data_IF_421176233548
#
_entry.id   IF_421176233548
#
_cell.length_a   1.000
_cell.length_b   1.000
_cell.length_c   1.000
_cell.angle_alpha   90.00
_cell.angle_beta   90.00
_cell.angle_gamma   90.00
#
_symmetry.space_group_name_H-M   'P 1'
#
loop_
_entity.id
_entity.type
_entity.pdbx_description
1 polymer ?
#
# COMPACT_ATOMS: atom_id res chain seq x y z
N UNK A 1 15.12 22.48 5.45
CA UNK A 1 14.33 21.35 5.55
C UNK A 1 12.94 21.59 5.37
N UNK A 2 12.69 20.97 4.22
CA UNK A 2 11.37 21.05 3.22
C UNK A 2 10.04 21.28 4.96
N UNK A 3 9.12 21.53 4.99
CA UNK A 3 7.80 21.69 5.87
C UNK A 3 6.97 20.51 5.41
N UNK A 4 6.38 19.27 6.81
CA UNK A 4 5.80 18.89 6.10
C UNK A 4 4.22 19.19 5.61
N UNK A 5 3.88 18.55 4.36
CA UNK A 5 2.55 18.83 3.41
C UNK A 5 1.57 17.84 3.53
N UNK A 6 0.18 18.06 3.32
CA UNK A 6 -0.29 17.13 2.98
C UNK A 6 -0.53 16.61 1.47
N UNK A 7 0.36 17.39 0.87
CA UNK A 7 0.36 17.33 -0.64
C UNK A 7 1.64 15.83 -0.88
N UNK A 8 2.54 16.66 -0.36
CA UNK A 8 3.77 15.81 -0.68
C UNK A 8 3.40 14.09 0.48
N UNK A 9 2.72 14.21 1.34
CA UNK A 9 2.25 12.45 2.08
C UNK A 9 1.50 11.94 0.58
N UNK A 10 0.77 12.45 -0.25
CA UNK A 10 -0.12 11.68 -1.04
C UNK A 10 0.93 11.72 -2.61
N UNK A 11 1.59 12.19 -2.69
CA UNK A 11 2.37 12.24 -3.70
C UNK A 11 3.16 10.88 -3.60
N UNK A 12 4.18 10.91 -2.14
CA UNK A 12 4.82 9.65 -1.58
C UNK A 12 3.97 8.20 -1.70
N UNK A 13 2.27 8.42 -1.16
CA UNK A 13 2.15 7.60 -1.46
C UNK A 13 1.36 6.92 -2.91
N UNK A 14 1.55 7.55 -4.14
CA UNK A 14 1.52 7.13 -5.42
C UNK A 14 2.83 6.91 -5.81
N UNK A 15 3.88 7.39 -5.19
CA UNK A 15 5.26 6.81 -5.71
C UNK A 15 5.09 5.06 -4.89
N UNK A 16 4.68 5.38 -3.98
CA UNK A 16 5.05 4.19 -3.52
C UNK A 16 3.91 2.95 -4.16
N UNK A 17 2.53 2.94 -4.32
CA UNK A 17 1.85 2.57 -5.02
C UNK A 17 2.11 1.73 -6.37
N UNK A 18 2.91 3.02 -7.29
CA UNK A 18 3.34 2.48 -8.30
C UNK A 18 4.77 2.24 -8.36
N UNK A 19 5.64 1.70 -7.43
CA UNK A 19 6.88 0.90 -7.38
C UNK A 19 5.95 -0.57 -7.41
N UNK A 20 5.37 -1.04 -6.40
CA UNK A 20 4.82 -1.96 -5.67
C UNK A 20 4.02 -2.61 -6.86
N UNK A 21 3.57 -1.88 -7.68
CA UNK A 21 2.78 -2.24 -9.10
C UNK A 21 3.96 -2.53 -9.88
N UNK A 22 4.82 -1.74 -10.29
CA UNK A 22 5.84 -2.29 -11.07
C UNK A 22 6.86 -3.70 -10.57
N UNK A 23 6.90 -3.59 -9.48
CA UNK A 23 8.17 -4.52 -8.62
C UNK A 23 7.50 -5.77 -8.59
N UNK A 24 6.11 -6.03 -8.17
CA UNK A 24 5.84 -7.24 -7.77
C UNK A 24 4.58 -7.79 -9.10
N UNK A 25 4.40 -6.99 -10.13
CA UNK A 25 3.59 -7.63 -10.90
C UNK A 25 2.25 -7.02 -10.78
N UNK A 26 1.54 -6.95 -9.83
CA UNK A 26 0.01 -6.96 -9.18
C UNK A 26 -0.62 -6.18 -9.89
N UNK A 27 -1.61 -6.44 -11.11
CA UNK A 27 -2.72 -5.47 -11.81
C UNK A 27 -3.71 -5.20 -11.11
N UNK A 28 -3.76 -3.98 -11.29
CA UNK A 28 -4.76 -3.05 -10.48
C UNK A 28 -6.67 -3.41 -11.35
N UNK A 29 -6.42 -4.22 -12.68
CA UNK A 29 -7.41 -4.32 -13.19
C UNK A 29 -8.08 -5.62 -12.40
N UNK A 30 -8.05 -6.58 -11.93
CA UNK A 30 -8.07 -7.82 -11.03
C UNK A 30 -7.97 -7.76 -9.89
N UNK A 31 -7.43 -7.08 -9.51
CA UNK A 31 -7.28 -6.58 -7.72
C UNK A 31 -6.63 -7.66 -7.07
N UNK A 32 -7.38 -7.76 -6.12
CA UNK A 32 -7.25 -9.58 -5.14
C UNK A 32 -7.59 -10.30 -5.70
N UNK A 33 -8.15 -10.68 -6.59
CA UNK A 33 -8.30 -11.67 -7.15
C UNK A 33 -7.66 -12.37 -8.20
N UNK A 34 -6.14 -11.87 -8.28
CA UNK A 34 -5.02 -12.44 -8.54
C UNK A 34 -4.40 -13.44 -7.17
N UNK A 35 -5.20 -12.73 -6.18
CA UNK A 35 -4.50 -14.10 -5.22
C UNK A 35 -5.24 -15.13 -5.01
N UNK A 36 -6.33 -15.33 -5.68
CA UNK A 36 -7.21 -16.62 -5.43
C UNK A 36 -6.93 -17.33 -6.15
N UNK A 37 -6.28 -18.81 -5.68
CA UNK A 37 -5.91 -20.15 -6.47
C UNK A 37 -7.48 -20.44 -7.54
N UNK A 38 -7.08 -20.99 -8.69
CA UNK A 38 -8.44 -21.65 -9.13
C UNK A 38 -8.53 -22.49 -8.78
N UNK A 39 -9.93 -22.04 -8.45
CA UNK A 39 -11.05 -23.32 -7.57
C UNK A 39 -10.57 -22.87 -6.19
N UNK A 40 -10.53 -22.11 -5.83
CA UNK A 40 -10.66 -21.90 -3.83
C UNK A 40 -11.61 -21.71 -3.81
N UNK A 41 -12.17 -22.73 -2.50
CA UNK A 41 -12.97 -22.84 -1.55
C UNK A 41 -13.31 -21.29 -0.67
N UNK A 42 -15.02 -21.44 -0.28
CA UNK A 42 -14.89 -19.98 0.88
C UNK A 42 -14.15 -20.17 1.52
N UNK A 43 -13.81 -21.07 2.16
CA UNK A 43 -12.32 -21.25 3.53
C UNK A 43 -11.40 -20.52 3.08
N UNK A 44 -10.57 -20.68 1.76
CA UNK A 44 -9.54 -20.21 1.41
C UNK A 44 -9.85 -18.64 0.64
N UNK A 45 -11.21 -18.10 0.37
CA UNK A 45 -11.27 -17.13 -0.31
C UNK A 45 -11.40 -16.40 1.32
N UNK A 46 -11.65 -16.70 2.70
CA UNK A 46 -12.07 -16.05 3.55
C UNK A 46 -10.85 -15.63 4.25
N UNK A 47 -9.85 -16.51 4.01
CA UNK A 47 -8.35 -16.18 4.46
C UNK A 47 -7.97 -15.31 3.89
N UNK A 48 -8.16 -15.40 2.86
CA UNK A 48 -7.45 -14.44 1.48
C UNK A 48 -7.69 -12.93 1.99
N UNK A 49 -9.22 -12.78 2.13
CA UNK A 49 -9.88 -11.92 2.29
C UNK A 49 -9.12 -10.92 3.68
N UNK A 50 -8.96 -12.11 4.87
CA UNK A 50 -8.58 -11.70 6.19
C UNK A 50 -7.31 -11.10 6.12
N UNK A 51 -6.14 -11.83 5.48
CA UNK A 51 -4.81 -11.60 5.06
C UNK A 51 -4.94 -10.46 4.45
N UNK A 52 -5.22 -10.17 3.53
CA UNK A 52 -5.70 -8.53 2.77
C UNK A 52 -5.79 -7.33 3.77
N UNK A 53 -7.50 -7.70 4.38
CA UNK A 53 -7.75 -6.31 5.43
C UNK A 53 -6.19 -6.61 6.54
N UNK A 54 -5.73 -7.46 6.95
CA UNK A 54 -4.70 -7.01 7.82
C UNK A 54 -4.01 -6.72 7.12
N UNK A 55 -2.90 -6.74 6.18
CA UNK A 55 -2.02 -6.23 5.26
C UNK A 55 -2.22 -4.56 5.00
N UNK A 56 -3.62 -4.26 4.82
CA UNK A 56 -3.68 -2.70 4.22
C UNK A 56 -3.75 -2.33 5.75
N UNK A 57 -4.43 -3.26 6.55
CA UNK A 57 -4.06 -2.44 7.73
C UNK A 57 -2.51 -1.96 8.89
N UNK A 58 -2.02 -3.21 8.76
CA UNK A 58 -0.25 -2.75 8.82
C UNK A 58 -0.07 -2.02 7.85
N UNK A 59 -0.27 -1.63 6.44
CA UNK A 59 0.53 -0.61 5.30
C UNK A 59 -0.49 1.07 6.01
N UNK A 60 -1.38 1.14 6.48
CA UNK A 60 -2.17 2.43 6.84
C UNK A 60 -1.30 2.48 8.40
N UNK A 61 -0.48 1.77 8.86
CA UNK A 61 0.39 1.88 10.78
C UNK A 61 1.69 2.69 10.27
N UNK A 62 2.36 1.32 8.79
CA UNK A 62 3.72 1.65 8.57
C UNK A 62 3.19 3.15 8.04
N UNK A 63 2.59 3.57 7.06
CA UNK A 63 2.39 5.18 6.77
C UNK A 63 2.17 6.04 7.74
N UNK A 64 1.35 5.91 8.81
CA UNK A 64 1.72 6.99 10.17
C UNK A 64 2.84 6.80 10.72
N UNK A 65 3.20 5.69 11.00
CA UNK A 65 5.06 6.10 11.65
C UNK A 65 5.57 6.94 10.86
N UNK A 66 5.76 6.47 9.49
CA UNK A 66 6.59 7.35 8.28
C UNK A 66 6.14 8.78 8.58
N UNK A 67 4.83 8.88 8.77
CA UNK A 67 4.61 11.08 8.73
C UNK A 67 5.04 11.04 10.30
N UNK A 68 4.73 10.34 11.23
CA UNK A 68 5.79 10.59 13.06
C UNK A 68 7.01 11.24 13.07
N UNK A 69 7.50 10.14 12.09
CA UNK A 69 9.38 9.93 11.99
C UNK A 69 9.70 10.82 11.01
N UNK A 70 8.69 11.76 10.24
CA UNK A 70 9.51 12.72 8.91
C UNK A 70 9.86 12.17 8.18
N UNK A 71 9.57 11.20 7.79
CA UNK A 71 10.26 10.23 6.92
C UNK A 71 9.29 10.54 5.53
N UNK A 72 8.22 11.03 5.55
CA UNK A 72 7.40 11.09 4.90
C UNK A 72 6.77 12.29 4.58
N UNK A 73 6.21 12.95 3.86
CA UNK A 73 4.84 14.31 3.56
C UNK A 73 6.13 15.21 3.26
N UNK A 74 7.44 15.36 3.15
CA UNK A 74 8.61 16.59 2.97
C UNK A 74 8.63 16.36 1.45
N UNK A 75 8.54 17.82 0.87
CA UNK A 75 9.13 18.24 -0.50
C UNK A 75 10.58 17.09 -0.90
N UNK A 76 10.35 16.81 -1.73
CA UNK A 76 12.00 16.34 -2.47
C UNK A 76 12.39 17.97 -2.42
N UNK A 77 13.65 18.13 -1.31
CA UNK A 77 14.68 18.90 -1.77
C UNK A 77 15.05 19.19 -3.24
N UNK A 78 14.45 20.37 -4.10
CA UNK A 78 14.98 20.70 -5.53
C UNK A 78 17.19 21.43 -4.68
#
# INVERSE_FOLDING_TARGET
MGRFTKSAVIEDLRARASRVEEEQGFDRRTGTAQLLPPGADESTEALIDRAVAYGEWRALERMAEGIEEGQLGKPANR
#
